data_IF_764015961045
#
_entry.id   IF_764015961045
#
_cell.length_a   1.000
_cell.length_b   1.000
_cell.length_c   1.000
_cell.angle_alpha   90.00
_cell.angle_beta   90.00
_cell.angle_gamma   90.00
#
_symmetry.space_group_name_H-M   'P 1'
#
loop_
_entity.id
_entity.type
_entity.pdbx_description
1 polymer ?
#
# COMPACT_ATOMS: atom_id res chain seq x y z
N UNK A 1 -46.91 -23.94 -83.72
CA UNK A 1 -46.04 -23.22 -83.17
C UNK A 1 -45.84 -23.54 -81.41
N UNK A 2 -45.36 -24.81 -81.14
CA UNK A 2 -45.79 -24.79 -79.84
C UNK A 2 -44.70 -24.53 -78.65
N UNK A 3 -44.98 -23.44 -77.53
CA UNK A 3 -44.03 -22.97 -76.88
C UNK A 3 -43.86 -23.68 -75.55
N UNK A 4 -42.73 -24.35 -75.05
CA UNK A 4 -42.25 -24.62 -74.01
C UNK A 4 -42.22 -24.35 -72.72
N UNK A 5 -42.51 -24.24 -71.58
CA UNK A 5 -41.99 -23.47 -70.50
C UNK A 5 -41.46 -23.90 -70.02
N UNK A 6 -40.85 -23.89 -69.12
CA UNK A 6 -39.37 -24.09 -68.08
C UNK A 6 -40.08 -23.62 -66.89
N UNK A 7 -40.47 -24.37 -65.59
CA UNK A 7 -40.26 -23.96 -64.30
C UNK A 7 -39.25 -24.46 -63.59
N UNK A 8 -38.28 -23.39 -63.14
CA UNK A 8 -37.54 -22.90 -62.49
C UNK A 8 -37.65 -23.33 -60.77
N UNK A 9 -37.17 -24.40 -60.46
CA UNK A 9 -36.97 -24.23 -58.85
C UNK A 9 -36.18 -23.29 -58.17
N UNK A 10 -36.71 -22.40 -57.48
CA UNK A 10 -35.71 -22.00 -56.44
C UNK A 10 -36.08 -22.44 -55.09
N UNK A 11 -34.34 -22.50 -54.62
CA UNK A 11 -33.94 -23.09 -53.55
C UNK A 11 -34.04 -21.70 -52.22
N UNK A 12 -34.62 -22.18 -51.04
CA UNK A 12 -34.67 -21.27 -49.90
C UNK A 12 -33.48 -22.18 -49.17
N UNK A 13 -32.63 -20.89 -48.53
CA UNK A 13 -31.34 -21.13 -48.23
C UNK A 13 -32.00 -20.16 -46.75
N UNK A 14 -31.87 -21.47 -45.73
CA UNK A 14 -32.28 -21.03 -44.03
C UNK A 14 -30.84 -20.74 -43.65
N UNK A 15 -30.96 -19.30 -42.98
CA UNK A 15 -29.57 -18.34 -42.34
C UNK A 15 -30.11 -18.93 -41.25
N UNK A 16 -28.74 -19.61 -40.69
CA UNK A 16 -28.35 -20.24 -39.29
C UNK A 16 -28.40 -19.16 -38.71
N UNK A 17 -28.89 -18.18 -37.64
CA UNK A 17 -28.43 -17.18 -36.18
C UNK A 17 -27.79 -17.69 -35.65
N UNK A 18 -26.40 -17.63 -36.04
CA UNK A 18 -25.36 -17.77 -34.62
C UNK A 18 -25.57 -16.71 -33.52
N UNK A 19 -26.16 -16.98 -32.34
CA UNK A 19 -26.39 -16.53 -31.28
C UNK A 19 -24.85 -15.90 -30.96
N UNK A 20 -24.57 -15.07 -30.73
CA UNK A 20 -23.56 -14.47 -30.02
C UNK A 20 -23.49 -14.93 -28.27
N UNK A 21 -22.84 -15.47 -28.16
CA UNK A 21 -22.57 -15.86 -26.48
C UNK A 21 -21.87 -14.58 -26.02
N UNK A 22 -22.73 -13.85 -25.23
CA UNK A 22 -21.97 -12.46 -24.71
C UNK A 22 -20.90 -13.26 -23.69
N UNK A 23 -19.75 -13.12 -24.18
CA UNK A 23 -18.72 -13.45 -23.29
C UNK A 23 -18.82 -12.87 -21.46
N UNK A 24 -19.26 -13.51 -20.78
CA UNK A 24 -19.47 -13.00 -19.23
C UNK A 24 -18.33 -11.98 -18.86
N UNK A 25 -18.14 -10.87 -18.80
CA UNK A 25 -16.88 -9.90 -18.73
C UNK A 25 -16.55 -10.71 -17.23
N UNK A 26 -14.80 -10.86 -17.42
CA UNK A 26 -13.79 -11.58 -16.13
C UNK A 26 -14.60 -11.22 -14.36
N UNK A 27 -15.19 -11.81 -13.68
CA UNK A 27 -15.64 -11.04 -12.58
C UNK A 27 -14.60 -10.40 -12.29
N UNK A 28 -14.59 -8.98 -11.39
CA UNK A 28 -13.75 -7.78 -11.51
C UNK A 28 -12.74 -8.67 -10.72
N UNK A 29 -11.38 -9.09 -10.60
CA UNK A 29 -10.84 -9.73 -9.47
C UNK A 29 -10.50 -9.07 -8.20
N UNK A 30 -9.99 -9.66 -7.49
CA UNK A 30 -9.54 -8.87 -6.05
C UNK A 30 -8.42 -7.77 -6.18
N UNK A 31 -8.89 -6.07 -5.46
CA UNK A 31 -8.01 -5.03 -5.16
C UNK A 31 -7.46 -5.24 -4.00
N UNK A 32 -6.01 -4.88 -4.03
CA UNK A 32 -5.62 -4.30 -3.09
C UNK A 32 -5.27 -2.80 -3.43
N UNK A 33 -5.43 -1.86 -2.85
CA UNK A 33 -4.83 -0.68 -3.23
C UNK A 33 -3.88 0.10 -2.25
N UNK A 34 -2.59 0.36 -2.54
CA UNK A 34 -1.67 0.88 -1.79
C UNK A 34 -1.70 2.45 -1.28
N UNK A 35 -1.58 2.89 -0.70
CA UNK A 35 -1.33 4.45 -0.46
C UNK A 35 -0.25 4.99 0.19
N UNK A 36 1.00 5.76 0.25
CA UNK A 36 2.03 6.65 0.62
C UNK A 36 1.69 7.29 1.62
N UNK A 37 2.29 7.63 2.69
CA UNK A 37 2.58 8.67 3.72
C UNK A 37 2.43 9.97 3.14
N UNK A 38 1.52 10.87 3.14
CA UNK A 38 1.88 12.19 2.99
C UNK A 38 2.99 12.64 4.19
N UNK A 39 3.18 12.10 5.72
CA UNK A 39 3.44 12.70 6.73
C UNK A 39 4.88 12.05 6.92
N UNK A 40 5.96 12.91 6.89
CA UNK A 40 7.51 12.20 7.67
C UNK A 40 7.56 13.28 8.70
N UNK A 41 8.32 12.41 9.67
CA UNK A 41 8.82 13.60 11.07
C UNK A 41 9.96 12.80 11.48
N UNK A 42 10.81 13.82 11.81
CA UNK A 42 12.07 13.47 12.59
C UNK A 42 11.95 14.03 13.62
N UNK A 43 12.62 13.14 14.96
CA UNK A 43 12.59 13.79 16.22
C UNK A 43 13.96 13.05 16.76
N UNK A 44 14.38 14.42 17.59
CA UNK A 44 15.94 13.66 18.37
C UNK A 44 15.13 14.18 19.50
N UNK A 45 15.29 13.16 21.13
CA UNK A 45 15.59 13.47 21.80
C UNK A 45 16.80 12.80 23.24
N UNK A 46 16.78 14.40 23.83
CA UNK A 46 18.07 14.64 24.86
C UNK A 46 17.57 13.27 26.02
N UNK A 47 18.95 13.41 26.82
CA UNK A 47 18.67 12.77 28.01
C UNK A 47 17.55 12.53 28.95
N UNK A 48 16.87 13.53 28.81
CA UNK A 48 15.39 13.59 29.84
C UNK A 48 14.22 13.06 29.34
N UNK A 49 13.94 12.69 27.56
CA UNK A 49 13.11 11.93 27.11
C UNK A 49 12.24 12.95 26.66
N UNK A 50 12.54 14.24 25.68
CA UNK A 50 12.15 15.13 25.17
C UNK A 50 11.07 16.36 26.26
N UNK A 51 10.36 17.15 25.15
CA UNK A 51 9.85 18.13 25.51
C UNK A 51 10.00 19.45 24.26
N UNK A 52 9.23 20.39 25.15
CA UNK A 52 9.35 21.95 23.71
C UNK A 52 11.05 22.32 23.66
N UNK A 53 11.51 22.37 24.70
CA UNK A 53 12.64 23.09 24.33
C UNK A 53 13.63 21.94 23.80
N UNK A 54 13.68 20.89 24.18
CA UNK A 54 14.73 19.87 23.67
C UNK A 54 14.50 19.34 22.28
N UNK A 55 12.80 19.80 21.76
CA UNK A 55 12.40 19.89 20.28
C UNK A 55 12.95 21.29 19.55
N UNK A 56 13.05 22.24 20.25
CA UNK A 56 13.22 23.50 19.93
C UNK A 56 14.98 23.65 19.51
N UNK A 57 15.58 22.63 20.51
CA UNK A 57 17.17 22.68 20.09
C UNK A 57 17.34 21.72 19.04
N UNK A 58 16.65 21.41 18.71
CA UNK A 58 16.86 19.94 17.66
C UNK A 58 16.01 20.25 16.54
N UNK A 59 15.47 21.02 16.33
CA UNK A 59 14.18 21.88 15.29
C UNK A 59 15.27 21.54 13.61
N UNK A 60 16.18 22.32 13.44
CA UNK A 60 17.54 22.72 12.39
C UNK A 60 18.05 20.86 12.10
N UNK A 61 18.31 19.73 12.88
CA UNK A 61 18.68 18.80 12.84
C UNK A 61 17.34 17.86 12.37
N UNK A 62 16.38 17.52 13.20
CA UNK A 62 15.26 17.31 12.69
C UNK A 62 14.61 17.69 11.08
N UNK A 63 14.47 19.03 10.64
CA UNK A 63 14.37 19.43 9.68
C UNK A 63 15.34 18.99 8.69
N UNK A 64 16.82 18.71 8.63
CA UNK A 64 17.36 18.22 7.74
C UNK A 64 17.26 16.86 7.63
N UNK A 65 17.30 16.10 9.09
CA UNK A 65 16.59 14.49 8.57
C UNK A 65 15.42 13.86 7.88
N UNK A 66 14.54 15.09 8.48
CA UNK A 66 13.01 15.26 7.80
C UNK A 66 13.53 15.12 6.05
N UNK A 67 13.84 16.12 5.46
CA UNK A 67 14.49 16.58 4.09
C UNK A 67 14.85 15.48 3.55
N UNK A 68 16.40 15.35 4.03
CA UNK A 68 16.76 13.68 3.83
C UNK A 68 16.19 12.46 3.80
N UNK A 69 15.06 11.88 4.40
CA UNK A 69 13.94 11.00 4.45
C UNK A 69 13.23 10.89 3.43
N UNK A 70 12.72 12.34 2.90
CA UNK A 70 11.77 12.82 1.92
C UNK A 70 12.50 12.61 0.57
N UNK A 71 13.59 12.61 0.38
CA UNK A 71 14.35 12.10 -0.92
C UNK A 71 14.46 10.36 -0.70
N UNK A 72 14.63 9.96 0.01
CA UNK A 72 14.69 8.61 -0.17
C UNK A 72 13.48 7.91 -0.21
N UNK A 73 12.44 8.23 0.28
CA UNK A 73 10.98 7.77 0.96
C UNK A 73 9.48 8.56 -0.02
N UNK A 74 10.14 9.38 -0.67
CA UNK A 74 9.23 9.97 -1.60
C UNK A 74 7.91 9.22 -1.68
N UNK A 75 6.68 9.63 -1.70
CA UNK A 75 5.72 9.03 -2.36
C UNK A 75 5.49 7.61 -3.06
N UNK A 76 6.06 7.87 -4.60
CA UNK A 76 6.82 7.16 -5.59
C UNK A 76 7.52 6.13 -4.76
N UNK A 77 8.42 6.11 -3.99
CA UNK A 77 9.65 5.45 -3.59
C UNK A 77 9.03 4.63 -2.53
N UNK A 78 8.19 4.81 -1.70
CA UNK A 78 7.27 3.97 -0.63
C UNK A 78 6.60 2.99 -1.45
N UNK A 79 5.72 3.37 -2.37
CA UNK A 79 4.98 2.31 -3.11
C UNK A 79 5.55 1.36 -3.58
N UNK A 80 6.69 1.83 -4.67
CA UNK A 80 8.03 0.49 -5.02
C UNK A 80 8.24 0.04 -3.60
N UNK A 81 8.92 0.32 -2.83
CA UNK A 81 9.48 -0.46 -2.20
C UNK A 81 8.60 -1.37 -1.39
N UNK A 82 7.42 -1.19 -1.16
CA UNK A 82 6.58 -1.92 -0.71
C UNK A 82 6.24 -2.80 -1.89
N UNK A 83 5.61 -2.59 -3.20
CA UNK A 83 5.62 -3.39 -4.52
C UNK A 83 6.85 -4.47 -4.84
N UNK A 84 7.89 -4.14 -4.01
CA UNK A 84 9.19 -5.26 -4.20
C UNK A 84 9.17 -6.01 -3.35
N UNK A 85 8.05 -6.03 -2.33
CA UNK A 85 7.96 -7.25 -1.48
C UNK A 85 7.06 -7.80 -2.35
N UNK A 86 6.96 -9.26 -1.95
CA UNK A 86 5.62 -10.36 -2.19
C UNK A 86 4.75 -10.18 -1.16
N UNK A 87 4.01 -9.07 -1.53
CA UNK A 87 2.92 -8.78 -0.64
C UNK A 87 2.00 -9.60 -0.14
N UNK A 88 1.83 -10.61 -1.53
CA UNK A 88 0.34 -11.48 -1.96
C UNK A 88 0.64 -12.52 -0.55
N UNK A 89 1.70 -12.78 -0.40
CA UNK A 89 2.28 -14.08 0.94
C UNK A 89 2.01 -12.77 2.04
N UNK A 90 2.71 -11.77 1.77
CA UNK A 90 2.54 -11.03 3.66
C UNK A 90 1.31 -10.78 3.95
N UNK A 91 0.19 -10.04 3.06
CA UNK A 91 -0.76 -9.71 3.83
C UNK A 91 -2.01 -11.00 3.25
N UNK A 92 -1.67 -12.18 3.30
CA UNK A 92 -2.57 -13.43 2.55
C UNK A 92 -3.41 -12.98 2.09
N UNK A 93 -2.84 -12.03 0.80
CA UNK A 93 -4.08 -11.69 -0.01
C UNK A 93 -4.93 -12.86 -0.96
N UNK A 94 -5.93 -12.76 -1.40
CA UNK A 94 -6.63 -13.87 -2.50
C UNK A 94 -5.95 -14.32 -3.13
N UNK A 95 -5.88 -15.08 -4.10
CA UNK A 95 -5.18 -15.53 -5.45
C UNK A 95 -5.64 -14.58 -6.64
N UNK A 96 -4.66 -14.18 -7.40
CA UNK A 96 -5.33 -13.47 -8.26
C UNK A 96 -5.45 -12.01 -8.05
N UNK A 97 -5.47 -11.11 -6.55
CA UNK A 97 -5.15 -9.91 -6.40
C UNK A 97 -4.24 -9.08 -7.19
N UNK A 98 -5.23 -8.08 -7.33
CA UNK A 98 -4.28 -6.74 -8.60
C UNK A 98 -3.74 -5.70 -7.47
N UNK A 99 -2.73 -5.42 -7.63
CA UNK A 99 -2.13 -4.08 -6.99
C UNK A 99 -2.44 -3.20 -7.59
N UNK A 100 -3.33 -1.87 -7.12
CA UNK A 100 -3.17 -0.84 -7.29
C UNK A 100 -2.86 0.11 -6.68
N UNK A 101 -2.07 0.79 -7.38
CA UNK A 101 -0.87 2.18 -6.94
C UNK A 101 -1.94 3.31 -6.85
N UNK A 102 -1.65 4.25 -5.54
CA UNK A 102 -2.36 5.77 -5.41
C UNK A 102 -0.66 6.07 -5.34
N UNK A 103 -1.05 7.28 -6.30
CA UNK A 103 0.72 8.65 -6.07
C UNK A 103 0.43 9.32 -5.02
N UNK A 104 -0.95 9.78 -4.57
CA UNK A 104 -2.04 10.70 -4.21
C UNK A 104 -1.53 10.36 -2.80
N UNK A 105 -0.79 10.78 -1.72
CA UNK A 105 -0.86 10.51 -0.16
C UNK A 105 -2.06 10.57 0.73
N UNK A 106 -2.09 9.75 1.18
CA UNK A 106 -3.56 10.28 2.25
C UNK A 106 -3.29 11.25 3.99
N UNK A 107 -4.10 11.84 3.97
CA UNK A 107 -3.66 12.55 5.44
C UNK A 107 -3.76 11.89 6.21
N UNK A 108 -3.06 12.14 7.82
CA UNK A 108 -3.20 10.77 8.50
C UNK A 108 -4.68 11.08 9.41
N UNK A 109 -4.83 11.93 9.46
CA UNK A 109 -6.22 12.33 10.41
C UNK A 109 -7.83 12.08 9.55
N UNK A 110 -7.36 11.20 7.96
CA UNK A 110 -8.79 10.83 7.41
C UNK A 110 -8.54 9.36 7.89
N UNK A 111 -7.65 8.78 8.26
CA UNK A 111 -7.47 7.49 8.81
C UNK A 111 -7.90 6.61 9.44
N UNK A 112 -8.64 7.06 10.45
CA UNK A 112 -9.90 6.53 11.21
C UNK A 112 -11.23 7.21 10.74
N UNK A 113 -11.69 7.65 9.83
CA UNK A 113 -12.91 8.50 10.14
C UNK A 113 -13.56 8.18 8.56
N UNK A 114 -12.46 7.46 7.48
CA UNK A 114 -13.54 7.30 6.66
C UNK A 114 -12.95 5.65 6.52
N UNK A 115 -14.68 5.23 6.77
CA UNK A 115 -14.98 3.53 7.10
C UNK A 115 -15.45 2.74 5.86
N UNK A 116 -15.40 3.12 4.72
CA UNK A 116 -16.03 2.62 3.37
C UNK A 116 -14.59 2.79 2.50
N UNK A 117 -14.38 2.24 1.77
CA UNK A 117 -13.92 2.09 0.26
C UNK A 117 -13.05 3.27 0.25
N UNK A 118 -11.85 3.80 0.29
CA UNK A 118 -11.20 4.84 -0.22
C UNK A 118 -11.28 4.96 -1.75
N UNK A 119 -11.78 4.36 -2.49
CA UNK A 119 -11.79 4.24 -4.45
C UNK A 119 -13.18 4.15 -4.37
N UNK A 120 -13.81 4.20 -5.72
CA UNK A 120 -14.48 3.93 -6.21
C UNK A 120 -14.95 2.42 -7.03
N UNK A 121 -13.83 1.71 -6.68
CA UNK A 121 -13.32 0.55 -7.18
C UNK A 121 -14.67 -0.33 -7.18
N UNK A 122 -15.43 -0.94 -7.87
CA UNK A 122 -16.52 -2.30 -8.33
C UNK A 122 -15.91 -3.41 -8.22
N UNK A 123 -14.86 -3.92 -7.83
CA UNK A 123 -14.10 -5.50 -7.49
C UNK A 123 -14.47 -6.20 -6.51
N UNK A 124 -14.34 -7.30 -6.95
CA UNK A 124 -15.24 -8.66 -6.22
C UNK A 124 -15.08 -8.69 -4.70
N UNK A 125 -13.90 -8.49 -4.51
CA UNK A 125 -13.22 -7.83 -2.84
C UNK A 125 -12.00 -6.78 -3.28
N UNK A 126 -11.93 -6.32 -1.98
CA UNK A 126 -11.40 -4.87 -1.82
C UNK A 126 -10.45 -5.04 -0.90
N UNK A 127 -9.35 -5.00 -0.91
CA UNK A 127 -8.56 -3.90 0.09
C UNK A 127 -7.41 -2.65 0.33
N UNK A 128 -7.16 -2.41 1.70
CA UNK A 128 -6.25 -1.10 1.43
C UNK A 128 -5.14 -1.33 2.32
N UNK A 129 -3.44 -1.08 1.52
CA UNK A 129 -2.46 -1.07 2.34
C UNK A 129 -2.46 0.52 2.79
N UNK A 130 -2.24 1.41 3.81
CA UNK A 130 -2.29 2.81 4.01
C UNK A 130 -0.36 2.32 4.85
N UNK A 131 0.48 3.61 4.19
CA UNK A 131 1.21 3.99 4.84
C UNK A 131 0.84 5.16 5.47
N UNK A 132 0.71 5.32 6.75
CA UNK A 132 0.40 6.46 7.81
C UNK A 132 1.13 7.45 7.92
N UNK A 133 2.62 6.87 8.47
CA UNK A 133 3.91 7.99 9.07
C UNK A 133 4.81 7.51 8.93
N UNK A 134 5.53 7.93 8.44
CA UNK A 134 7.43 7.49 8.76
C UNK A 134 8.06 8.43 9.36
N UNK A 135 8.68 7.90 10.91
CA UNK A 135 8.98 8.62 11.99
C UNK A 135 10.77 7.82 11.95
N UNK A 136 11.42 8.69 11.47
CA UNK A 136 13.15 8.77 12.27
C UNK A 136 12.87 9.20 13.89
N UNK A 137 13.56 8.43 14.84
CA UNK A 137 13.84 8.50 16.41
C UNK A 137 14.87 8.48 16.18
N UNK A 138 15.67 9.54 17.21
CA UNK A 138 16.66 9.10 17.78
C UNK A 138 16.99 9.56 19.02
N UNK A 139 16.91 8.13 20.04
CA UNK A 139 16.37 8.62 21.41
C UNK A 139 18.44 8.25 22.01
N UNK A 140 18.72 9.17 23.18
CA UNK A 140 20.06 9.46 23.78
C UNK A 140 20.64 7.57 23.95
N UNK A 141 19.91 7.01 24.69
CA UNK A 141 20.03 5.83 25.12
C UNK A 141 19.77 4.42 24.07
N UNK A 142 18.53 4.62 23.33
CA UNK A 142 18.13 3.81 22.41
C UNK A 142 18.62 3.33 21.30
N UNK A 143 19.51 4.58 20.63
CA UNK A 143 19.79 4.57 19.06
C UNK A 143 18.71 5.22 18.09
N UNK A 144 19.20 4.92 17.01
CA UNK A 144 18.78 5.70 15.78
C UNK A 144 17.32 4.65 15.29
N UNK A 145 16.18 4.71 15.04
CA UNK A 145 15.22 3.75 14.64
C UNK A 145 14.23 4.81 13.41
N UNK A 146 13.84 3.64 12.33
CA UNK A 146 13.12 4.43 11.33
C UNK A 146 11.84 3.66 12.19
N UNK A 147 10.46 4.25 12.17
CA UNK A 147 9.68 3.54 12.45
C UNK A 147 8.21 3.86 11.20
N UNK A 148 7.63 2.89 11.04
CA UNK A 148 6.79 3.04 9.95
C UNK A 148 4.75 2.96 10.86
N UNK A 149 4.06 4.11 10.66
CA UNK A 149 2.73 3.47 11.03
C UNK A 149 1.99 2.85 9.93
N UNK A 150 1.48 1.53 9.85
CA UNK A 150 0.64 0.88 8.82
C UNK A 150 -0.39 0.83 9.15
N UNK A 151 -1.53 0.67 8.11
CA UNK A 151 -2.86 0.41 8.31
C UNK A 151 -3.29 -0.55 7.30
N UNK A 152 -3.53 -2.16 7.11
CA UNK A 152 -4.63 -2.61 6.74
C UNK A 152 -6.18 -2.72 6.83
N UNK A 153 -6.83 -3.11 5.77
CA UNK A 153 -8.03 -3.15 5.70
C UNK A 153 -8.72 -3.82 5.24
N UNK A 154 -9.64 -5.15 5.34
CA UNK A 154 -10.10 -5.81 4.48
C UNK A 154 -11.47 -5.47 4.29
N UNK A 155 -12.10 -5.26 3.20
CA UNK A 155 -13.85 -4.67 3.16
C UNK A 155 -14.63 -6.17 2.66
N UNK A 156 -13.71 -7.14 2.36
CA UNK A 156 -13.98 -8.01 1.73
C UNK A 156 -15.23 -7.76 0.02
N UNK A 157 -16.37 -7.97 -0.09
CA UNK A 157 -17.32 -7.92 -1.19
C UNK A 157 -18.36 -6.72 -0.72
N UNK A 158 -18.03 -5.51 -0.14
CA UNK A 158 -19.07 -4.85 0.14
C UNK A 158 -18.13 -3.81 0.85
N UNK A 159 -19.46 -2.38 1.20
CA UNK A 159 -18.31 -1.16 1.94
C UNK A 159 -18.07 -1.14 2.74
N UNK A 160 -18.12 -2.00 4.08
CA UNK A 160 -17.99 -2.27 5.31
C UNK A 160 -16.43 -2.87 5.45
N UNK A 161 -15.65 -2.62 7.00
CA UNK A 161 -14.33 -2.85 7.00
C UNK A 161 -14.91 -4.54 7.67
N UNK A 162 -14.26 -5.51 7.11
CA UNK A 162 -14.16 -6.48 7.76
C UNK A 162 -13.20 -7.02 8.74
N UNK A 163 -11.95 -6.29 8.94
CA UNK A 163 -10.77 -6.44 9.40
C UNK A 163 -10.01 -4.82 9.29
N UNK A 164 -9.93 -4.30 10.45
CA UNK A 164 -8.91 -3.20 10.18
C UNK A 164 -7.57 -3.71 11.39
N UNK A 165 -6.47 -3.24 10.91
CA UNK A 165 -5.05 -3.63 11.78
C UNK A 165 -4.57 -2.65 11.56
N UNK A 166 -4.28 -1.57 12.47
CA UNK A 166 -3.01 -0.70 12.83
C UNK A 166 -2.05 -0.53 13.70
N UNK A 167 -0.70 -0.49 13.26
CA UNK A 167 0.45 -0.39 14.28
C UNK A 167 1.51 0.00 13.59
N UNK A 168 2.14 0.29 13.96
CA UNK A 168 3.71 0.52 13.98
C UNK A 168 4.52 -0.78 14.12
N UNK A 169 5.37 -0.52 13.00
CA UNK A 169 6.52 -1.54 12.42
C UNK A 169 7.70 -0.71 12.88
N UNK A 170 9.19 -1.18 13.26
CA UNK A 170 10.29 -0.35 14.20
C UNK A 170 11.12 -1.15 13.92
N UNK A 171 12.53 -0.59 13.33
CA UNK A 171 13.68 -1.07 13.43
C UNK A 171 14.81 0.03 13.37
N UNK A 172 16.32 -1.12 13.83
CA UNK A 172 16.99 0.51 14.02
C UNK A 172 18.19 1.12 12.75
N UNK A 173 18.44 1.83 12.76
CA UNK A 173 19.41 2.57 11.88
C UNK A 173 20.80 2.23 12.54
N UNK A 174 22.05 2.13 11.24
CA UNK A 174 22.63 2.42 11.24
C UNK A 174 23.69 3.55 10.54
N UNK A 175 23.17 3.51 9.64
CA UNK A 175 24.17 4.88 8.60
C UNK A 175 23.15 6.00 8.65
N UNK A 176 22.31 5.79 8.60
CA UNK A 176 21.40 7.18 8.79
C UNK A 176 21.28 8.24 9.93
N UNK A 177 21.25 9.34 9.86
CA UNK A 177 21.71 9.95 8.88
C UNK A 177 23.08 10.21 8.98
N UNK A 178 23.85 10.18 7.34
CA UNK A 178 25.36 9.83 7.11
C UNK A 178 25.86 11.45 7.37
N UNK A 179 27.26 11.39 8.41
CA UNK A 179 27.88 12.43 8.49
C UNK A 179 28.81 12.86 7.30
N UNK A 180 29.44 13.82 7.30
CA UNK A 180 30.18 14.41 7.23
C UNK A 180 31.52 13.35 6.00
N UNK A 181 32.09 13.05 5.28
CA UNK A 181 32.35 12.09 5.06
C UNK A 181 32.04 10.44 4.87
N UNK A 182 31.04 10.34 5.41
CA UNK A 182 30.01 8.96 5.05
C UNK A 182 29.28 8.82 4.12
N UNK A 183 29.48 7.37 3.35
CA UNK A 183 28.69 7.62 2.17
C UNK A 183 27.09 8.13 2.72
N UNK A 184 26.71 8.97 2.13
CA UNK A 184 25.30 9.49 1.72
C UNK A 184 24.18 8.48 1.29
N UNK A 185 25.01 7.85 0.06
CA UNK A 185 23.71 7.01 -1.05
C UNK A 185 23.60 5.98 0.21
N UNK A 186 24.63 5.10 0.41
CA UNK A 186 24.42 4.08 1.63
C UNK A 186 23.17 4.04 2.80
N UNK A 187 23.39 5.13 3.12
CA UNK A 187 22.30 5.58 4.66
C UNK A 187 21.12 6.03 4.15
N UNK A 188 20.94 6.50 2.78
CA UNK A 188 19.38 6.61 2.02
C UNK A 188 18.92 5.22 1.58
N UNK A 189 20.10 4.01 0.90
CA UNK A 189 19.32 3.44 0.49
C UNK A 189 18.89 2.60 2.26
N UNK A 190 19.91 2.49 3.50
CA UNK A 190 19.18 2.10 4.74
C UNK A 190 17.46 2.50 4.99
N UNK A 191 17.22 3.35 4.41
CA UNK A 191 16.34 4.72 4.87
C UNK A 191 14.93 2.83 4.27
N UNK A 192 15.04 2.72 2.46
CA UNK A 192 14.25 2.27 1.87
C UNK A 192 14.39 0.68 2.03
N UNK A 193 15.75 -0.13 2.73
CA UNK A 193 15.65 -1.75 3.36
C UNK A 193 14.89 -1.26 5.02
N UNK A 194 15.21 -0.27 5.35
CA UNK A 194 14.50 -0.25 7.10
C UNK A 194 12.87 -0.22 6.85
N UNK A 195 12.42 0.70 5.79
CA UNK A 195 11.32 0.89 5.76
C UNK A 195 10.27 -0.27 5.19
N UNK A 196 11.18 -1.47 4.15
CA UNK A 196 10.72 -2.53 3.78
C UNK A 196 10.78 -3.94 5.17
N UNK A 197 11.68 -3.79 6.28
CA UNK A 197 11.66 -4.36 7.33
C UNK A 197 10.36 -4.08 8.23
N UNK A 198 10.02 -2.37 8.28
CA UNK A 198 8.98 -1.92 9.27
C UNK A 198 7.79 -3.07 8.66
N UNK A 199 7.58 -3.25 7.31
CA UNK A 199 6.41 -3.80 6.71
C UNK A 199 6.51 -4.72 6.53
N UNK A 200 7.56 -5.93 6.86
CA UNK A 200 7.49 -7.17 6.98
C UNK A 200 7.12 -7.64 8.42
N UNK A 201 7.75 -6.76 9.31
CA UNK A 201 7.31 -7.03 11.05
C UNK A 201 6.07 -6.33 11.18
N UNK A 202 5.20 -5.46 10.79
CA UNK A 202 3.65 -5.03 10.77
C UNK A 202 3.01 -5.83 10.04
N UNK A 203 3.21 -6.93 8.69
CA UNK A 203 2.59 -7.73 7.96
C UNK A 203 2.78 -9.25 8.79
N UNK A 204 3.54 -9.50 9.68
CA UNK A 204 3.28 -10.79 10.52
C UNK A 204 2.70 -10.61 11.58
N UNK A 205 2.72 -9.29 12.39
CA UNK A 205 1.86 -9.14 13.18
C UNK A 205 0.32 -8.83 13.01
N UNK A 206 0.20 -8.11 11.71
CA UNK A 206 -1.40 -8.29 11.16
C UNK A 206 -1.97 -10.10 11.01
N UNK A 207 -1.32 -10.59 10.17
CA UNK A 207 -1.32 -11.99 10.19
C UNK A 207 -1.55 -12.65 11.33
N UNK A 208 -1.12 -12.66 12.27
CA UNK A 208 -1.28 -13.27 13.64
C UNK A 208 -2.52 -12.48 14.02
N UNK A 209 -2.94 -11.33 14.02
CA UNK A 209 -4.19 -10.77 14.72
C UNK A 209 -5.17 -10.95 13.85
N UNK A 210 -5.27 -10.86 12.47
CA UNK A 210 -6.10 -11.61 11.64
C UNK A 210 -6.73 -13.05 11.75
N UNK A 211 -5.77 -13.92 12.05
CA UNK A 211 -5.97 -15.19 12.73
C UNK A 211 -6.59 -15.53 14.30
N UNK A 212 -6.16 -14.43 14.82
CA UNK A 212 -6.97 -14.96 16.38
C UNK A 212 -8.29 -14.24 16.30
N UNK A 213 -8.27 -13.16 15.32
CA UNK A 213 -10.00 -13.01 14.59
C UNK A 213 -11.05 -14.02 13.82
N UNK A 214 -10.53 -15.02 13.51
CA UNK A 214 -10.93 -15.54 12.54
C UNK A 214 -11.49 -16.78 13.33
N UNK A 215 -10.91 -17.11 14.92
CA UNK A 215 -11.33 -18.26 15.99
C UNK A 215 -11.75 -17.45 16.60
N UNK A 216 -12.28 -16.12 16.70
CA UNK A 216 -13.13 -15.75 17.32
C UNK A 216 -14.59 -15.77 17.05
#
# INVERSE_FOLDING_TARGET
>A
MLKTIWVGLASLTLASAAQAQSAEAPSPACELHIWPAERMASVTTGLLGGGLLDAALHAGKDASNKAQMASALDSPSQVDALQSLDLATLLELKPGTVIIRHEAPLERKTMNKVKTRRSDSTAACYSELITADVLYHKAAIYGRSLKTLFMVRDFGNDQKIDFEYKAWGGNGLSLFPAKEGEDAVAALDELVGVFKKNFEEYANNARKSMALKKKA
#
